data_IF_127707321563
#
_entry.id   IF_127707321563
#
_cell.length_a   1.000
_cell.length_b   1.000
_cell.length_c   1.000
_cell.angle_alpha   90.00
_cell.angle_beta   90.00
_cell.angle_gamma   90.00
#
_symmetry.space_group_name_H-M   'P 1'
#
loop_
_entity.id
_entity.type
_entity.pdbx_description
1 polymer ?
#
# COMPACT_ATOMS: atom_id res chain seq x y z
N UNK A 1 4.12 6.08 -21.41
CA UNK A 1 5.51 6.12 -19.71
C UNK A 1 5.28 6.67 -18.95
N UNK A 2 3.81 6.61 -18.26
CA UNK A 2 4.02 7.79 -17.09
C UNK A 2 2.48 7.20 -16.45
N UNK A 3 2.00 6.13 -17.29
CA UNK A 3 0.66 6.05 -16.43
C UNK A 3 0.46 5.75 -14.99
N UNK A 4 1.26 4.86 -14.21
CA UNK A 4 1.43 5.27 -12.73
C UNK A 4 1.09 6.50 -12.15
N UNK A 5 1.37 7.41 -12.08
CA UNK A 5 1.50 8.62 -11.58
C UNK A 5 0.33 9.19 -12.30
N UNK A 6 -0.53 8.80 -12.99
CA UNK A 6 -2.15 9.50 -13.54
C UNK A 6 -2.83 8.52 -12.76
N UNK A 7 -2.82 7.38 -12.47
CA UNK A 7 -3.56 6.90 -11.42
C UNK A 7 -3.50 7.30 -10.06
N UNK A 8 -2.20 7.70 -9.71
CA UNK A 8 -2.06 8.14 -8.23
C UNK A 8 -2.64 9.21 -8.13
N UNK A 9 -3.13 10.22 -9.07
CA UNK A 9 -3.20 12.01 -8.91
C UNK A 9 -4.75 11.52 -9.32
N UNK A 10 -5.52 10.58 -9.49
CA UNK A 10 -6.66 10.18 -9.78
C UNK A 10 -7.30 9.46 -8.55
N UNK A 11 -6.67 8.32 -8.36
CA UNK A 11 -7.10 7.69 -6.86
C UNK A 11 -6.87 9.48 -5.38
N UNK A 12 -6.15 10.70 -5.80
CA UNK A 12 -6.18 11.76 -4.61
C UNK A 12 -7.23 12.40 -5.31
N UNK A 13 -8.26 12.77 -6.08
CA UNK A 13 -9.05 12.98 -6.56
C UNK A 13 -8.12 14.55 -7.55
N UNK A 14 -7.05 14.52 -8.13
CA UNK A 14 -5.81 15.14 -8.76
C UNK A 14 -6.24 15.44 -9.94
N UNK A 15 -6.35 16.58 -10.77
CA UNK A 15 -5.97 16.87 -11.87
C UNK A 15 -4.63 16.41 -12.59
N UNK A 16 -4.89 15.32 -13.78
CA UNK A 16 -3.87 14.98 -14.45
C UNK A 16 -3.83 14.69 -15.77
N UNK A 17 -4.89 15.43 -16.71
CA UNK A 17 -5.36 15.61 -17.88
C UNK A 17 -4.01 16.76 -18.42
N UNK A 18 -3.40 15.81 -20.10
CA UNK A 18 -2.58 17.00 -21.09
C UNK A 18 -1.30 17.40 -20.02
N UNK A 19 -1.19 16.96 -18.68
CA UNK A 19 0.42 17.45 -18.38
C UNK A 19 1.50 16.17 -18.62
N UNK A 20 2.52 16.63 -18.86
CA UNK A 20 3.64 15.91 -18.65
C UNK A 20 4.02 14.98 -17.65
N UNK A 21 5.42 14.08 -17.23
CA UNK A 21 5.49 13.66 -16.26
C UNK A 21 6.01 14.42 -14.87
N UNK A 22 7.29 15.45 -15.57
CA UNK A 22 7.11 16.33 -14.71
C UNK A 22 6.25 17.34 -14.07
N UNK A 23 5.45 17.98 -14.84
CA UNK A 23 4.43 18.40 -14.31
C UNK A 23 3.29 17.63 -13.55
N UNK A 24 3.31 15.93 -13.74
CA UNK A 24 2.18 15.18 -12.89
C UNK A 24 2.93 15.26 -11.19
N UNK A 25 4.47 14.94 -11.21
CA UNK A 25 4.95 15.29 -10.23
C UNK A 25 5.06 16.02 -9.49
N UNK A 26 4.68 17.51 -9.55
CA UNK A 26 4.71 18.80 -9.29
C UNK A 26 3.62 18.49 -8.59
N UNK A 27 2.38 18.56 -9.92
CA UNK A 27 1.16 18.40 -8.75
C UNK A 27 1.06 17.90 -7.61
N UNK A 28 1.72 17.01 -7.73
CA UNK A 28 1.14 16.00 -6.77
C UNK A 28 1.69 16.07 -5.31
N UNK A 29 3.14 16.97 -5.43
CA UNK A 29 3.81 17.39 -4.90
C UNK A 29 3.52 18.68 -3.60
N UNK A 30 2.71 19.55 -4.28
CA UNK A 30 2.01 20.78 -3.81
C UNK A 30 1.26 19.94 -3.25
N UNK A 31 0.03 19.52 -3.96
CA UNK A 31 -1.34 18.69 -3.39
C UNK A 31 -0.51 17.82 -1.61
N UNK A 32 0.89 17.09 -1.90
CA UNK A 32 1.26 16.39 -0.48
C UNK A 32 1.41 17.58 0.46
N UNK A 33 2.03 18.95 0.56
CA UNK A 33 2.45 20.08 0.84
C UNK A 33 1.41 20.53 1.60
N UNK A 34 0.42 20.56 0.60
CA UNK A 34 -0.94 20.83 1.16
C UNK A 34 -1.77 20.38 2.28
N UNK A 35 -1.67 18.85 2.10
CA UNK A 35 -2.30 18.94 3.50
C UNK A 35 -1.53 17.95 4.55
N UNK A 36 -0.09 18.52 4.45
CA UNK A 36 0.63 18.20 4.86
C UNK A 36 0.88 19.91 6.24
N UNK A 37 0.34 20.87 5.52
CA UNK A 37 0.22 22.25 5.89
C UNK A 37 -1.25 22.47 6.81
N UNK A 38 -2.13 21.52 6.30
CA UNK A 38 -3.68 21.58 6.65
C UNK A 38 -3.41 19.84 7.71
N UNK A 39 -2.45 19.95 8.53
CA UNK A 39 -1.88 19.12 9.39
C UNK A 39 -2.38 17.64 8.92
N UNK A 40 -2.87 16.93 7.74
CA UNK A 40 -3.05 15.78 7.26
C UNK A 40 -1.51 15.07 7.45
N UNK A 41 -1.89 13.75 7.46
CA UNK A 41 -0.96 12.62 7.24
C UNK A 41 -1.64 11.79 5.97
N UNK A 42 -1.00 11.95 4.62
CA UNK A 42 -1.28 11.43 3.44
C UNK A 42 -0.64 9.78 3.49
N UNK A 43 -1.59 9.16 2.68
CA UNK A 43 -0.68 7.46 3.13
C UNK A 43 -1.29 7.15 1.33
N UNK A 44 -0.42 6.47 0.87
CA UNK A 44 -0.91 5.59 -0.59
C UNK A 44 -0.55 4.01 -0.47
N UNK A 45 -1.64 3.28 0.12
CA UNK A 45 -1.69 1.77 -0.15
C UNK A 45 -2.00 1.58 -1.86
N UNK A 46 -1.00 0.67 -2.10
CA UNK A 46 -1.06 0.00 -3.39
C UNK A 46 -0.96 -1.89 -3.10
N UNK A 47 -2.79 -1.94 -3.66
CA UNK A 47 -2.85 -3.87 -3.28
C UNK A 47 -2.33 -3.99 -4.43
N UNK A 48 -2.42 -5.32 -4.79
CA UNK A 48 -1.39 -5.96 -5.75
C UNK A 48 -0.34 -5.56 -6.01
N UNK A 49 0.59 -5.62 -5.15
CA UNK A 49 1.44 -4.39 -5.70
C UNK A 49 2.53 -5.28 -6.79
N UNK A 50 2.78 -6.34 -6.54
CA UNK A 50 3.46 -7.66 -7.37
C UNK A 50 3.18 -7.48 -8.93
N UNK A 51 1.85 -6.94 -9.10
CA UNK A 51 1.52 -6.92 -10.57
C UNK A 51 2.12 -5.19 -10.95
N UNK A 52 2.74 -4.66 -10.34
CA UNK A 52 3.90 -3.10 -10.56
C UNK A 52 4.55 -3.62 -11.24
N UNK A 53 5.32 -3.27 -12.74
CA UNK A 53 6.12 -3.06 -13.24
C UNK A 53 7.67 -2.20 -12.71
N UNK A 54 8.55 -2.77 -12.98
CA UNK A 54 9.96 -2.07 -12.61
C UNK A 54 10.02 0.03 -12.57
N UNK A 55 9.61 0.27 -13.61
CA UNK A 55 8.66 1.27 -13.80
C UNK A 55 8.19 1.80 -13.05
N UNK A 56 6.86 1.55 -13.12
CA UNK A 56 5.93 1.93 -11.31
C UNK A 56 6.40 2.06 -10.39
N UNK A 57 7.67 0.80 -10.15
CA UNK A 57 7.91 0.60 -8.81
C UNK A 57 9.08 1.92 -8.05
N UNK A 58 9.80 2.15 -9.32
CA UNK A 58 10.88 3.64 -9.72
C UNK A 58 9.97 4.85 -9.81
N UNK A 59 8.40 4.73 -10.21
CA UNK A 59 7.77 6.33 -10.20
C UNK A 59 7.38 6.35 -8.66
N UNK A 60 7.33 5.23 -7.53
CA UNK A 60 7.07 5.10 -6.37
C UNK A 60 8.37 5.43 -5.32
N UNK A 61 9.24 4.80 -5.99
CA UNK A 61 10.60 5.46 -4.92
C UNK A 61 10.74 6.91 -5.08
N UNK A 62 10.35 7.82 -6.29
CA UNK A 62 10.50 8.78 -6.62
C UNK A 62 9.60 9.61 -5.75
N UNK A 63 8.07 9.10 -5.71
CA UNK A 63 7.37 9.59 -4.80
C UNK A 63 7.35 9.60 -3.07
N UNK A 64 8.22 8.72 -2.79
CA UNK A 64 8.64 8.13 -0.96
C UNK A 64 9.68 9.34 -1.01
N UNK A 65 10.51 10.35 -1.89
CA UNK A 65 11.26 11.04 -1.63
C UNK A 65 10.77 12.31 -1.59
N UNK A 66 9.25 12.58 -1.37
CA UNK A 66 8.75 13.94 -1.45
C UNK A 66 8.88 13.76 0.21
N UNK A 67 9.58 14.84 0.63
CA UNK A 67 10.18 15.50 2.48
C UNK A 67 9.81 16.96 2.35
N UNK A 68 9.57 16.71 3.48
CA UNK A 68 9.75 18.63 4.19
C UNK A 68 10.43 18.82 5.40
N UNK A 69 11.91 19.13 4.83
CA UNK A 69 12.63 19.12 5.99
C UNK A 69 13.07 17.95 6.25
N UNK A 70 12.58 17.91 7.54
CA UNK A 70 13.04 16.05 8.28
C UNK A 70 11.49 15.20 8.26
N UNK A 71 10.65 15.64 8.07
CA UNK A 71 9.54 14.90 7.34
C UNK A 71 8.81 14.32 6.28
N UNK A 72 8.79 12.89 5.95
CA UNK A 72 8.53 12.52 4.89
C UNK A 72 6.75 13.27 5.26
N UNK A 73 6.28 13.41 3.32
CA UNK A 73 4.84 13.58 3.25
C UNK A 73 4.08 12.79 3.09
N UNK A 74 4.75 11.48 2.46
CA UNK A 74 3.93 10.70 1.80
C UNK A 74 4.29 9.51 2.94
N UNK A 75 3.42 8.35 3.05
CA UNK A 75 3.53 7.09 3.95
C UNK A 75 2.91 6.33 2.57
N UNK A 76 3.70 5.37 2.35
CA UNK A 76 3.75 4.16 1.24
C UNK A 76 3.49 2.75 2.11
N UNK A 77 2.21 2.43 1.26
CA UNK A 77 2.12 0.80 2.19
C UNK A 77 1.57 -0.30 0.61
N UNK A 78 2.89 -1.05 0.79
CA UNK A 78 2.83 -2.03 -0.83
C UNK A 78 1.92 -3.37 0.41
N UNK A 79 1.11 -3.63 -0.51
CA UNK A 79 0.58 -5.10 -0.56
C UNK A 79 0.25 -6.08 -1.40
N UNK A 80 0.72 -6.66 -1.13
CA UNK A 80 0.77 -8.14 -2.35
C UNK A 80 1.26 -9.30 -1.71
N UNK A 81 1.61 -10.34 -2.65
CA UNK A 81 2.05 -11.80 -2.44
C UNK A 81 3.35 -11.51 -2.87
N UNK A 82 4.15 -13.16 -2.27
CA UNK A 82 5.56 -12.78 -2.06
C UNK A 82 6.28 -12.61 -3.09
N UNK A 83 6.03 -12.42 -4.79
CA UNK A 83 6.46 -12.53 -5.46
C UNK A 83 7.26 -10.89 -5.62
N UNK A 84 6.28 -9.52 -5.23
CA UNK A 84 6.64 -8.58 -4.46
C UNK A 84 7.85 -8.59 -3.68
N UNK A 85 8.43 -9.32 -2.86
CA UNK A 85 9.37 -9.11 -1.90
C UNK A 85 10.63 -9.97 -2.94
N UNK A 86 10.52 -10.71 -4.05
CA UNK A 86 11.77 -11.14 -4.90
C UNK A 86 12.11 -9.99 -5.92
N UNK A 87 10.77 -9.15 -6.90
CA UNK A 87 11.03 -8.10 -7.30
C UNK A 87 11.63 -7.21 -6.36
N UNK A 88 11.12 -6.72 -5.26
CA UNK A 88 11.62 -5.70 -4.74
C UNK A 88 13.77 -5.86 -4.19
N UNK A 89 13.90 -7.15 -4.09
CA UNK A 89 15.24 -7.71 -4.22
C UNK A 89 15.98 -7.21 -5.71
N UNK A 90 15.48 -6.80 -6.76
CA UNK A 90 16.20 -6.66 -7.85
C UNK A 90 17.07 -5.69 -7.72
N UNK A 91 18.62 -5.50 -8.22
CA UNK A 91 19.59 -4.44 -8.20
C UNK A 91 18.95 -3.20 -8.35
N UNK A 92 18.39 -3.18 -9.67
CA UNK A 92 17.87 -1.84 -9.91
C UNK A 92 16.60 -1.54 -8.78
N UNK A 93 15.96 -2.06 -8.19
CA UNK A 93 15.01 -1.81 -6.96
C UNK A 93 15.92 -1.42 -5.23
N UNK A 94 16.96 -2.09 -5.32
CA UNK A 94 17.18 -2.31 -3.84
C UNK A 94 17.78 -0.62 -3.05
N UNK A 95 17.04 0.49 -4.09
CA UNK A 95 16.64 1.74 -3.26
C UNK A 95 15.74 2.07 -2.53
N UNK A 96 14.71 1.56 -3.47
CA UNK A 96 13.18 1.04 -3.13
C UNK A 96 13.12 0.48 -1.69
N UNK A 97 13.66 -0.86 -2.02
CA UNK A 97 13.84 -1.82 -0.67
C UNK A 97 14.60 -1.34 0.51
N UNK A 98 15.60 -0.45 0.18
CA UNK A 98 16.04 -0.05 1.77
C UNK A 98 14.84 1.13 2.60
N UNK A 99 14.14 1.89 1.69
CA UNK A 99 13.21 2.71 2.29
C UNK A 99 12.01 2.24 3.20
N UNK A 100 11.82 0.58 2.80
CA UNK A 100 10.68 -0.44 3.21
C UNK A 100 11.55 -0.58 4.82
N UNK A 101 10.74 0.17 6.09
CA UNK A 101 11.15 0.42 7.00
C UNK A 101 10.21 -0.96 8.12
N UNK A 102 8.80 -1.62 7.49
CA UNK A 102 8.95 -2.72 8.18
C UNK A 102 8.13 -3.61 6.67
N UNK A 103 8.46 -5.04 6.54
CA UNK A 103 7.89 -6.36 6.12
C UNK A 103 7.52 -6.66 7.42
N UNK A 104 5.86 -7.00 6.80
CA UNK A 104 5.73 -7.94 7.23
C UNK A 104 4.78 -9.19 6.69
N UNK A 105 5.38 -9.97 6.66
CA UNK A 105 4.50 -11.46 6.16
C UNK A 105 3.78 -12.10 7.00
N UNK A 106 2.41 -12.01 6.22
CA UNK A 106 1.25 -12.67 6.81
C UNK A 106 1.68 -14.06 6.91
N UNK A 107 1.49 -14.84 7.86
CA UNK A 107 0.88 -16.37 8.52
C UNK A 107 -0.24 -16.70 7.95
N UNK A 108 -0.46 -18.48 8.03
CA UNK A 108 -1.47 -18.86 8.02
C UNK A 108 -2.25 -18.43 9.23
N UNK A 109 -3.35 -18.32 9.65
CA UNK A 109 -4.10 -18.57 10.78
C UNK A 109 -3.88 -19.56 11.69
N UNK A 110 -3.23 -19.57 12.43
CA UNK A 110 -3.06 -21.30 13.97
C UNK A 110 -5.06 -21.15 14.27
N UNK A 111 -4.85 -21.93 14.33
CA UNK A 111 -6.21 -23.21 14.69
C UNK A 111 -6.72 -21.62 15.75
N UNK A 112 -6.38 -21.49 16.91
CA UNK A 112 -6.80 -20.14 17.57
C UNK A 112 -8.01 -19.11 17.19
N UNK A 113 -6.81 -18.90 16.16
CA UNK A 113 -7.06 -17.69 15.38
C UNK A 113 -8.44 -17.77 14.29
N UNK A 114 -8.37 -18.88 13.58
CA UNK A 114 -9.10 -19.26 12.72
C UNK A 114 -10.20 -19.19 13.37
N UNK A 115 -10.64 -20.10 14.54
CA UNK A 115 -11.67 -20.32 15.55
C UNK A 115 -11.99 -18.54 15.54
N UNK A 116 -11.50 -17.87 16.30
CA UNK A 116 -11.98 -16.10 16.33
C UNK A 116 -12.36 -15.64 14.93
N UNK A 117 -11.90 -15.74 13.94
CA UNK A 117 -11.97 -15.64 12.77
C UNK A 117 -13.42 -15.85 12.27
N UNK A 118 -13.74 -17.05 12.15
CA UNK A 118 -15.28 -18.03 12.09
C UNK A 118 -16.07 -16.71 12.83
N UNK A 119 -15.91 -17.16 14.11
CA UNK A 119 -16.87 -16.91 15.13
C UNK A 119 -16.87 -14.89 14.63
N UNK A 120 -16.20 -14.50 14.47
CA UNK A 120 -15.96 -13.04 13.83
C UNK A 120 -17.19 -12.65 12.62
N UNK A 121 -16.81 -13.54 11.88
CA UNK A 121 -17.64 -13.55 10.15
C UNK A 121 -18.71 -13.75 10.50
N UNK A 122 -19.10 -14.70 11.43
CA UNK A 122 -20.65 -15.12 11.94
C UNK A 122 -21.02 -14.12 12.63
N UNK A 123 -20.74 -13.35 13.97
CA UNK A 123 -21.00 -12.05 14.16
C UNK A 123 -21.78 -11.08 13.10
N UNK A 124 -20.83 -10.46 12.07
CA UNK A 124 -20.98 -9.38 11.16
C UNK A 124 -21.88 -10.08 10.16
N UNK A 125 -22.28 -11.34 10.22
CA UNK A 125 -23.52 -11.86 9.47
C UNK A 125 -24.76 -11.98 10.60
N UNK A 126 -24.66 -11.30 11.74
CA UNK A 126 -25.76 -11.13 12.36
C UNK A 126 -25.66 -12.53 13.67
N UNK A 127 -25.29 -13.47 13.38
CA UNK A 127 -25.11 -14.63 14.14
C UNK A 127 -24.28 -14.60 15.62
N UNK A 128 -25.40 -14.86 16.61
CA UNK A 128 -24.12 -14.55 18.06
C UNK A 128 -23.97 -16.20 18.46
N UNK A 129 -24.79 -16.98 17.90
CA UNK A 129 -24.67 -18.35 18.22
C UNK A 129 -23.19 -18.80 17.55
N UNK A 130 -22.65 -20.03 18.27
CA UNK A 130 -21.37 -21.20 17.78
C UNK A 130 -22.44 -21.67 16.79
N UNK A 131 -21.91 -21.59 15.72
CA UNK A 131 -22.09 -23.25 14.50
C UNK A 131 -21.53 -24.02 14.53
N UNK A 132 -20.20 -23.86 14.90
CA UNK A 132 -19.36 -24.71 14.97
C UNK A 132 -18.26 -25.45 15.97
N UNK A 133 -18.43 -26.28 16.14
CA UNK A 133 -17.31 -26.95 17.32
C UNK A 133 -16.28 -26.62 17.08
N UNK A 134 -15.14 -26.51 17.88
CA UNK A 134 -13.71 -26.11 18.02
C UNK A 134 -12.97 -27.75 17.09
N UNK A 135 -13.25 -28.43 17.21
CA UNK A 135 -13.01 -30.03 16.35
C UNK A 135 -13.41 -29.70 14.80
N UNK A 136 -14.49 -29.63 14.01
CA UNK A 136 -15.42 -29.16 13.13
C UNK A 136 -14.53 -28.04 12.06
N UNK A 137 -13.39 -27.10 13.12
CA UNK A 137 -12.76 -26.14 12.65
C UNK A 137 -11.46 -26.56 12.55
N UNK A 138 -10.79 -27.84 12.87
CA UNK A 138 -9.49 -27.78 12.99
C UNK A 138 -8.76 -28.92 11.51
N UNK A 139 -10.16 -29.28 10.95
CA UNK A 139 -10.00 -31.03 10.43
C UNK A 139 -9.81 -29.99 8.48
#
# INVERSE_FOLDING_TARGET
MGEFMKWVLMAFEQPYQGADKPELYERFQNFLLQQYASGFRTALIVDEAQNLNVSSLEELRMLSNINYGKHSLLQLVLVGQTELLDKLKQPELRQLAQRVCVDYHLQALNLQDTVNYIKHRLLVAGREETLFDTFSIAT
#
